data_IF_105028271282
#
_entry.id   IF_105028271282
#
_cell.length_a   1.000
_cell.length_b   1.000
_cell.length_c   1.000
_cell.angle_alpha   90.00
_cell.angle_beta   90.00
_cell.angle_gamma   90.00
#
_symmetry.space_group_name_H-M   'P 1'
#
loop_
_entity.id
_entity.type
_entity.pdbx_description
1 polymer ?
#
# COMPACT_ATOMS: atom_id res chain seq x y z
N UNK A 1 -5.24 2.34 10.51
CA UNK A 1 -5.44 1.51 9.93
C UNK A 1 -7.17 1.43 9.45
N UNK A 2 -7.98 1.19 8.32
CA UNK A 2 -9.21 0.97 7.65
C UNK A 2 -9.32 -0.25 7.12
N UNK A 3 -10.73 -0.85 7.59
CA UNK A 3 -10.72 -2.35 6.33
C UNK A 3 -11.86 -1.27 5.22
N UNK A 4 -11.13 -2.07 4.73
CA UNK A 4 -11.54 -1.98 2.47
C UNK A 4 -12.96 -1.83 2.74
N UNK A 5 -13.81 -2.32 3.16
CA UNK A 5 -15.03 -2.72 2.85
C UNK A 5 -15.17 -4.07 2.70
N UNK A 6 -16.73 -4.77 2.46
CA UNK A 6 -17.09 -6.45 2.02
C UNK A 6 -18.00 -6.49 0.72
N UNK A 7 -18.29 -4.73 0.12
CA UNK A 7 -19.36 -4.95 -0.60
C UNK A 7 -18.94 -5.02 -2.11
N UNK A 8 -17.72 -5.75 -2.39
CA UNK A 8 -17.19 -6.22 -3.83
C UNK A 8 -18.34 -7.34 -4.49
N UNK A 9 -18.95 -7.47 -5.47
CA UNK A 9 -20.00 -8.99 -5.69
C UNK A 9 -18.76 -9.24 -6.81
N UNK A 10 -17.61 -9.45 -6.89
CA UNK A 10 -16.87 -9.64 -8.07
C UNK A 10 -15.94 -8.34 -8.62
N UNK A 11 -14.76 -9.32 -9.06
CA UNK A 11 -14.38 -8.18 -10.19
C UNK A 11 -14.78 -7.32 -11.23
N UNK A 12 -15.58 -6.43 -11.09
CA UNK A 12 -15.84 -5.58 -12.23
C UNK A 12 -17.17 -5.11 -12.49
N UNK A 13 -18.10 -5.26 -11.30
CA UNK A 13 -19.57 -4.43 -11.54
C UNK A 13 -20.06 -3.31 -10.86
N UNK A 14 -18.55 -2.69 -11.07
CA UNK A 14 -18.60 -0.67 -10.62
C UNK A 14 -19.96 -0.69 -9.20
N UNK A 15 -19.69 -1.82 -8.19
CA UNK A 15 -20.67 -1.59 -7.27
C UNK A 15 -19.41 -1.91 -6.20
N UNK A 16 -18.39 -1.99 -5.92
CA UNK A 16 -17.60 -2.82 -5.21
C UNK A 16 -16.67 -1.72 -4.23
N UNK A 17 -17.21 -0.13 -4.31
CA UNK A 17 -16.02 0.82 -3.44
C UNK A 17 -16.18 0.48 -2.63
N UNK A 18 -15.16 1.68 -1.94
CA UNK A 18 -15.09 1.48 -0.59
C UNK A 18 -15.36 2.67 -0.19
N UNK A 19 -16.43 2.48 1.26
CA UNK A 19 -16.63 3.76 1.89
C UNK A 19 -15.76 4.50 2.74
N UNK A 20 -16.15 5.61 3.19
CA UNK A 20 -15.75 6.00 4.44
C UNK A 20 -16.37 5.72 5.35
N UNK A 21 -14.62 5.01 6.44
CA UNK A 21 -13.97 6.45 6.55
C UNK A 21 -12.59 5.60 5.70
N UNK A 22 -12.59 4.42 4.98
CA UNK A 22 -11.51 3.70 4.21
C UNK A 22 -11.27 4.44 3.18
N UNK A 23 -12.24 5.58 2.57
CA UNK A 23 -11.98 6.44 1.14
C UNK A 23 -10.86 7.86 1.62
N UNK A 24 -10.37 7.89 3.17
CA UNK A 24 -9.51 8.77 3.40
C UNK A 24 -8.32 8.90 3.29
N UNK A 25 -7.56 9.64 2.41
CA UNK A 25 -6.04 9.40 1.88
C UNK A 25 -5.26 9.73 2.82
N UNK A 26 -5.30 10.16 4.27
CA UNK A 26 -4.18 9.93 4.97
C UNK A 26 -4.15 9.25 5.77
N UNK A 27 -4.99 7.73 5.37
CA UNK A 27 -5.36 6.37 6.16
C UNK A 27 -4.56 5.03 5.92
N UNK A 28 -4.31 4.27 6.10
CA UNK A 28 -4.02 2.69 5.65
C UNK A 28 -5.28 1.98 5.53
N UNK A 29 -6.05 2.24 4.42
CA UNK A 29 -6.93 0.99 3.89
C UNK A 29 -6.44 -0.39 3.67
N UNK A 30 -7.16 -1.36 4.32
CA UNK A 30 -6.72 -2.98 4.04
C UNK A 30 -7.75 -3.80 3.32
N UNK A 31 -7.24 -4.07 2.46
CA UNK A 31 -7.88 -5.45 1.38
C UNK A 31 -7.85 -6.33 2.14
N UNK A 32 -8.86 -7.55 1.78
CA UNK A 32 -8.79 -9.05 2.36
C UNK A 32 -8.36 -9.62 1.50
N UNK A 33 -7.31 -10.76 2.03
CA UNK A 33 -6.99 -12.07 1.07
C UNK A 33 -6.92 -13.19 1.27
N UNK A 34 -7.18 -14.09 0.39
CA UNK A 34 -7.50 -15.52 0.80
C UNK A 34 -6.67 -16.36 0.31
N UNK A 35 -6.75 -17.66 1.08
CA UNK A 35 -5.37 -18.47 -0.22
C UNK A 35 -6.87 -19.35 -1.47
N UNK A 36 -6.09 -19.97 -2.32
CA UNK A 36 -6.93 -20.72 -3.23
C UNK A 36 -7.54 -21.99 -2.88
N UNK A 37 -7.41 -22.40 -1.69
CA UNK A 37 -8.20 -23.89 -1.07
C UNK A 37 -9.30 -23.67 -0.31
N UNK A 38 -10.50 -23.60 -1.08
CA UNK A 38 -11.38 -24.29 0.19
C UNK A 38 -11.13 -25.72 0.76
N UNK A 39 -10.46 -25.80 1.88
CA UNK A 39 -10.00 -26.77 2.95
C UNK A 39 -9.02 -27.09 3.27
N UNK A 40 -8.01 -26.11 2.78
CA UNK A 40 -6.88 -25.69 3.34
C UNK A 40 -6.50 -24.85 4.19
N UNK A 41 -6.97 -25.32 5.96
CA UNK A 41 -6.28 -24.30 6.91
C UNK A 41 -5.38 -24.21 6.84
N UNK A 42 -4.46 -22.97 6.20
CA UNK A 42 -2.94 -23.18 6.63
C UNK A 42 -2.99 -21.42 5.91
N UNK A 43 -2.14 -20.80 6.73
CA UNK A 43 -1.43 -19.52 6.75
C UNK A 43 -0.08 -19.84 5.91
N UNK A 44 0.13 -20.21 4.25
CA UNK A 44 1.27 -20.46 3.93
C UNK A 44 1.24 -20.99 2.30
N UNK A 45 -0.01 -21.61 1.89
CA UNK A 45 0.20 -21.84 0.86
C UNK A 45 -0.51 -20.46 -0.07
N UNK A 46 0.88 -20.46 -1.12
CA UNK A 46 0.54 -19.40 -2.33
C UNK A 46 -0.23 -20.31 -3.17
N UNK A 47 -0.61 -19.20 -4.26
CA UNK A 47 -0.87 -18.06 -4.05
C UNK A 47 -2.02 -17.52 -3.55
N UNK A 48 -2.09 -16.15 -3.12
CA UNK A 48 -2.96 -15.66 -2.47
C UNK A 48 -3.71 -14.84 -3.35
N UNK A 49 -5.09 -15.09 -3.04
CA UNK A 49 -6.20 -13.99 -4.30
C UNK A 49 -6.71 -13.12 -3.08
N UNK A 50 -6.87 -11.48 -3.84
CA UNK A 50 -7.92 -10.88 -3.50
C UNK A 50 -9.61 -11.63 -3.19
N UNK A 51 -9.86 -11.83 -2.30
CA UNK A 51 -11.42 -12.00 -2.02
C UNK A 51 -12.12 -11.27 -2.41
N UNK A 52 -13.17 -12.44 -3.16
CA UNK A 52 -14.62 -11.66 -4.24
C UNK A 52 -15.06 -10.34 -3.50
N UNK A 53 -15.09 -10.34 -2.36
CA UNK A 53 -16.22 -9.23 -1.49
C UNK A 53 -15.29 -8.07 -1.31
N UNK A 54 -14.01 -8.30 -1.19
CA UNK A 54 -12.64 -6.76 -0.28
C UNK A 54 -13.51 -6.04 -1.49
N UNK A 55 -13.48 -4.54 -1.12
CA UNK A 55 -13.98 -3.60 -1.86
C UNK A 55 -12.59 -2.90 -2.12
N UNK A 56 -12.31 -2.09 -3.20
CA UNK A 56 -11.64 -1.82 -4.29
C UNK A 56 -12.24 -0.44 -4.79
N UNK A 57 -11.11 0.38 -4.87
CA UNK A 57 -11.69 1.56 -5.84
C UNK A 57 -11.59 1.42 -7.50
N UNK A 58 -12.59 2.02 -8.27
CA UNK A 58 -12.62 2.28 -9.60
C UNK A 58 -11.28 2.68 -10.15
N UNK A 59 -10.62 2.61 -11.54
CA UNK A 59 -9.49 2.81 -12.12
C UNK A 59 -9.52 4.53 -12.29
N UNK A 60 -10.56 5.68 -12.09
CA UNK A 60 -10.23 6.24 -12.46
C UNK A 60 -10.86 7.28 -11.34
N UNK A 61 -11.31 6.65 -10.47
CA UNK A 61 -11.45 7.62 -8.99
C UNK A 61 -10.90 8.22 -8.27
N UNK A 62 -10.46 8.80 -6.85
CA UNK A 62 -9.59 9.27 -5.77
C UNK A 62 -10.10 8.91 -4.73
N UNK A 63 -8.89 8.56 -3.97
CA UNK A 63 -7.53 7.71 -4.40
C UNK A 63 -7.45 6.32 -4.95
N UNK A 64 -6.64 5.88 -5.20
CA UNK A 64 -5.95 4.18 -5.08
C UNK A 64 -6.17 3.55 -4.42
N UNK A 65 -7.32 2.74 -3.89
CA UNK A 65 -7.47 2.13 -2.85
C UNK A 65 -8.18 0.72 -3.28
N UNK A 66 -7.41 -0.41 -1.91
CA UNK A 66 -6.66 -0.35 -0.92
C UNK A 66 -5.42 0.36 -1.32
N UNK A 67 -4.87 0.68 0.11
CA UNK A 67 -3.23 0.77 0.40
C UNK A 67 -2.29 -0.25 0.39
N UNK A 68 -3.15 -1.71 0.81
CA UNK A 68 -2.69 -2.84 1.01
C UNK A 68 -3.37 -4.27 1.28
N UNK A 69 -2.80 -5.33 1.41
CA UNK A 69 -3.90 -6.15 1.83
C UNK A 69 -3.28 -7.11 2.85
N UNK A 70 -3.85 -7.50 3.87
CA UNK A 70 -3.35 -9.34 4.24
C UNK A 70 -4.32 -9.99 4.67
N UNK A 71 -4.65 -10.98 5.14
CA UNK A 71 -5.46 -12.15 5.38
C UNK A 71 -6.14 -12.14 5.84
N UNK A 72 -7.33 -11.94 5.94
CA UNK A 72 -8.32 -11.56 6.44
C UNK A 72 -9.77 -12.85 5.94
N UNK A 73 -9.40 -14.07 5.95
CA UNK A 73 -10.13 -14.98 5.52
C UNK A 73 -10.21 -16.09 5.86
N UNK A 74 -11.30 -16.87 6.62
CA UNK A 74 -11.39 -17.93 7.75
C UNK A 74 -10.33 -17.57 9.03
N UNK A 75 -10.52 -16.79 9.34
CA UNK A 75 -9.71 -16.49 10.35
C UNK A 75 -10.26 -17.00 11.77
N UNK A 76 -9.80 -17.60 12.49
CA UNK A 76 -10.11 -18.25 13.83
C UNK A 76 -9.66 -16.94 14.98
N UNK A 77 -10.84 -16.86 15.34
CA UNK A 77 -10.80 -15.85 16.76
C UNK A 77 -11.21 -15.91 17.47
N UNK A 78 -11.26 -15.38 18.68
CA UNK A 78 -11.94 -15.24 20.33
C UNK A 78 -13.05 -15.23 20.41
N UNK A 79 -13.87 -16.44 20.44
CA UNK A 79 -15.81 -16.21 20.72
C UNK A 79 -16.15 -15.64 22.32
N UNK A 80 -17.18 -14.57 21.61
CA UNK A 80 -17.55 -13.95 23.55
C UNK A 80 -18.44 -14.72 23.83
N UNK A 81 -19.15 -15.83 23.21
CA UNK A 81 -20.29 -16.69 23.87
C UNK A 81 -19.77 -17.76 24.43
N UNK A 82 -20.69 -18.32 25.62
CA UNK A 82 -20.61 -19.12 26.52
C UNK A 82 -20.17 -21.33 26.32
N UNK A 83 -20.19 -20.87 25.13
CA UNK A 83 -19.99 -22.09 23.99
C UNK A 83 -18.73 -23.09 24.88
N UNK A 84 -18.67 -24.58 24.27
CA UNK A 84 -17.88 -25.35 24.58
C UNK A 84 -16.21 -25.00 24.26
N UNK A 85 -16.54 -24.26 22.79
CA UNK A 85 -15.12 -24.04 21.56
C UNK A 85 -14.96 -22.52 22.40
N UNK A 86 -14.07 -22.01 22.75
CA UNK A 86 -13.67 -20.83 22.62
C UNK A 86 -12.94 -19.84 21.29
N UNK A 87 -13.49 -20.49 20.07
CA UNK A 87 -12.89 -19.92 18.83
C UNK A 87 -14.30 -19.13 18.28
N UNK A 88 -14.06 -18.10 17.74
CA UNK A 88 -15.11 -17.71 17.00
C UNK A 88 -15.52 -18.54 15.76
N UNK A 89 -17.03 -18.80 15.28
CA UNK A 89 -16.99 -19.17 14.12
C UNK A 89 -18.58 -18.68 14.05
N UNK A 90 -18.98 -18.44 13.13
CA UNK A 90 -20.06 -17.55 12.22
C UNK A 90 -21.31 -18.70 13.14
N UNK A 91 -22.67 -18.06 12.75
CA UNK A 91 -23.96 -19.15 13.80
C UNK A 91 -23.58 -20.29 12.99
N UNK A 92 -22.98 -20.43 11.56
CA UNK A 92 -23.30 -21.77 10.72
C UNK A 92 -22.63 -22.41 11.06
N UNK A 93 -21.21 -22.00 11.79
CA UNK A 93 -20.02 -22.93 12.33
C UNK A 93 -19.08 -22.72 11.18
N UNK A 94 -18.91 -21.60 10.68
CA UNK A 94 -18.28 -20.84 9.39
C UNK A 94 -17.24 -19.74 9.79
N UNK A 95 -15.91 -20.18 9.64
CA UNK A 95 -14.57 -18.98 9.92
C UNK A 95 -14.73 -17.84 9.51
N UNK A 96 -14.72 -16.54 10.70
CA UNK A 96 -15.53 -15.13 9.65
C UNK A 96 -14.45 -14.95 8.85
N UNK A 97 -14.86 -14.35 8.31
CA UNK A 97 -14.40 -13.50 6.68
C UNK A 97 -14.57 -12.39 6.45
N UNK A 98 -13.51 -11.18 6.42
CA UNK A 98 -13.41 -9.75 6.06
C UNK A 98 -12.54 -9.41 5.96
N UNK A 99 -12.87 -7.59 5.30
CA UNK A 99 -11.66 -6.88 5.99
C UNK A 99 -11.12 -6.44 7.16
N UNK A 100 -12.55 -6.64 7.94
CA UNK A 100 -12.38 -6.08 8.99
C UNK A 100 -11.04 -7.23 10.06
N UNK A 101 -10.93 -8.36 9.59
CA UNK A 101 -10.02 -9.00 10.15
C UNK A 101 -9.06 -9.03 9.38
N UNK A 102 -8.85 -8.44 8.14
CA UNK A 102 -7.03 -8.09 7.74
C UNK A 102 -6.87 -6.76 8.34
N UNK A 103 -7.49 -5.82 8.48
CA UNK A 103 -7.14 -4.86 9.09
C UNK A 103 -6.49 -4.91 10.42
N UNK A 104 -7.07 -5.80 11.31
CA UNK A 104 -5.60 -5.83 12.69
C UNK A 104 -4.60 -6.88 12.46
N UNK A 105 -4.58 -7.36 11.22
CA UNK A 105 -3.24 -8.04 11.30
C UNK A 105 -2.47 -6.89 10.65
N UNK A 106 -2.47 -6.08 9.51
CA UNK A 106 -1.39 -4.76 9.57
C UNK A 106 -1.39 -4.20 10.47
N UNK A 107 -2.08 -3.62 11.49
CA UNK A 107 -2.01 -3.06 13.03
C UNK A 107 -0.70 -3.32 13.73
N UNK A 108 -1.08 -5.09 13.81
CA UNK A 108 -0.22 -5.51 14.69
C UNK A 108 1.14 -5.68 13.96
N UNK A 109 1.59 -5.64 12.64
CA UNK A 109 2.70 -5.57 11.96
C UNK A 109 3.10 -4.21 12.29
N UNK A 110 2.09 -3.07 12.25
CA UNK A 110 2.78 -1.45 12.30
C UNK A 110 3.26 -1.50 13.67
N UNK A 111 2.43 -1.85 14.75
CA UNK A 111 2.61 -1.70 16.19
C UNK A 111 4.44 -2.46 16.18
N UNK A 112 4.73 -3.98 15.70
CA UNK A 112 5.84 -4.30 15.66
C UNK A 112 6.70 -2.84 15.36
N UNK A 113 6.85 -2.80 13.79
CA UNK A 113 7.86 -2.35 12.99
C UNK A 113 8.15 -0.94 14.15
N UNK A 114 6.44 -0.18 14.49
CA UNK A 114 7.15 1.08 14.89
C UNK A 114 7.80 0.34 16.61
N UNK A 115 7.95 -0.23 17.39
CA UNK A 115 8.84 -0.50 18.42
C UNK A 115 10.15 -0.98 17.80
N UNK A 116 10.48 -1.55 16.33
CA UNK A 116 11.53 -1.68 16.12
C UNK A 116 12.33 -0.15 15.64
N UNK A 117 11.45 0.24 14.88
CA UNK A 117 11.78 1.95 14.32
C UNK A 117 11.26 2.64 14.87
N UNK A 118 11.79 2.98 16.17
CA UNK A 118 10.88 4.03 16.95
C UNK A 118 10.88 5.83 16.31
N UNK A 119 11.98 5.74 15.68
CA UNK A 119 12.02 7.21 14.45
C UNK A 119 10.33 7.03 13.65
N UNK A 120 9.88 6.56 13.26
CA UNK A 120 8.38 6.13 12.70
C UNK A 120 7.53 6.41 13.39
N UNK A 121 7.58 6.64 14.44
CA UNK A 121 6.62 7.24 15.39
C UNK A 121 6.41 8.41 15.72
N UNK A 122 5.14 8.88 15.46
CA UNK A 122 4.33 10.38 15.18
C UNK A 122 4.85 10.60 13.57
N UNK A 123 5.04 9.19 12.91
CA UNK A 123 5.10 10.23 11.40
C UNK A 123 4.58 8.64 10.26
N UNK A 124 3.20 9.76 10.62
CA UNK A 124 2.27 8.27 9.63
C UNK A 124 2.17 8.39 7.78
N UNK A 125 3.43 9.19 7.70
CA UNK A 125 3.65 8.99 6.01
C UNK A 125 4.81 7.78 6.12
N UNK A 126 5.55 7.78 6.91
CA UNK A 126 6.64 6.92 6.93
C UNK A 126 6.05 5.68 7.29
N UNK A 127 5.23 5.58 8.07
CA UNK A 127 4.90 4.47 8.20
C UNK A 127 4.14 4.03 7.09
N UNK A 128 3.11 4.66 6.99
CA UNK A 128 2.36 4.28 5.23
C UNK A 128 3.42 4.25 3.81
N UNK A 129 4.30 5.25 3.86
CA UNK A 129 5.46 4.30 2.67
C UNK A 129 6.43 2.74 3.39
N UNK A 130 6.62 2.74 4.59
CA UNK A 130 6.95 1.74 4.85
C UNK A 130 6.43 0.27 4.65
N UNK A 131 5.53 0.08 4.93
CA UNK A 131 4.29 -0.81 4.94
C UNK A 131 4.40 -0.96 3.61
N UNK A 132 4.24 -0.09 2.50
CA UNK A 132 3.65 -0.25 1.43
C UNK A 132 5.17 -0.57 0.42
N UNK A 133 6.00 -0.01 0.88
CA UNK A 133 6.91 -0.37 0.14
C UNK A 133 7.94 -1.65 0.57
N UNK A 134 7.57 -2.74 1.89
CA UNK A 134 8.27 -3.49 2.00
C UNK A 134 6.96 -4.89 1.08
N UNK A 135 5.65 -4.53 1.11
CA UNK A 135 4.97 -5.02 0.78
C UNK A 135 4.86 -6.10 -0.52
N UNK A 136 4.45 -7.37 -0.77
CA UNK A 136 4.52 -8.47 -2.15
C UNK A 136 3.62 -8.19 -2.78
N UNK A 137 3.45 -7.13 -4.23
CA UNK A 137 2.80 -7.45 -5.21
C UNK A 137 2.93 -8.64 -5.81
N UNK A 138 3.83 -9.61 -6.54
CA UNK A 138 3.76 -10.90 -6.96
C UNK A 138 2.74 -11.79 -6.24
N UNK A 139 2.52 -11.71 -4.90
CA UNK A 139 1.60 -12.32 -3.93
C UNK A 139 0.14 -12.49 -4.01
N UNK A 140 -0.24 -11.30 -4.66
CA UNK A 140 -1.69 -11.23 -4.91
C UNK A 140 -1.80 -11.57 -6.32
N UNK A 141 -2.88 -12.50 -6.81
CA UNK A 141 -3.30 -12.95 -7.61
C UNK A 141 -5.15 -12.53 -7.64
N UNK A 142 -5.69 -12.17 -8.94
CA UNK A 142 -6.82 -12.16 -9.09
C UNK A 142 -7.45 -13.43 -9.58
N UNK A 143 -8.29 -14.01 -9.01
CA UNK A 143 -9.04 -15.13 -9.59
C UNK A 143 -10.44 -14.95 -10.19
N UNK A 144 -10.68 -14.75 -11.30
CA UNK A 144 -11.92 -15.25 -12.24
C UNK A 144 -11.75 -16.49 -12.65
N UNK A 145 -11.97 -17.53 -12.09
CA UNK A 145 -12.36 -19.01 -12.72
C UNK A 145 -11.44 -19.51 -13.45
N UNK A 146 -9.75 -19.05 -12.70
CA UNK A 146 -8.76 -19.65 -13.19
C UNK A 146 -8.04 -19.24 -14.43
N UNK A 147 -8.56 -18.67 -15.15
CA UNK A 147 -8.27 -17.86 -16.39
C UNK A 147 -7.25 -16.29 -15.84
N UNK A 148 -6.24 -16.10 -15.89
CA UNK A 148 -5.37 -14.56 -14.66
C UNK A 148 -5.18 -13.89 -15.86
N UNK A 149 -5.44 -12.51 -15.35
CA UNK A 149 -4.24 -11.54 -15.93
C UNK A 149 -5.11 -10.32 -15.76
N UNK A 150 -5.31 -9.65 -14.61
CA UNK A 150 -5.79 -8.41 -14.35
C UNK A 150 -4.59 -7.34 -14.59
N UNK A 151 -4.60 -6.64 -15.55
CA UNK A 151 -3.70 -5.60 -15.84
C UNK A 151 -3.87 -4.51 -14.38
N UNK A 152 -5.05 -4.37 -13.86
CA UNK A 152 -5.28 -3.39 -12.74
C UNK A 152 -5.12 -4.26 -11.09
N UNK A 153 -4.56 -5.09 -11.00
CA UNK A 153 -3.94 -6.02 -9.63
C UNK A 153 -3.65 -4.66 -9.11
N UNK A 154 -2.14 -3.48 -9.08
CA UNK A 154 -2.92 -2.50 -8.23
C UNK A 154 -3.49 -1.87 -7.72
N UNK A 155 -4.58 -1.55 -8.91
CA UNK A 155 -5.82 -0.80 -8.48
C UNK A 155 -6.98 -1.54 -7.30
N UNK A 156 -6.84 -2.94 -7.37
CA UNK A 156 -7.11 -3.66 -6.83
C UNK A 156 -7.04 -4.13 -5.19
N UNK A 157 -5.87 -4.64 -5.14
CA UNK A 157 -4.78 -4.44 -3.63
C UNK A 157 -3.45 -3.77 -3.49
N UNK A 158 -3.55 -2.80 -3.92
CA UNK A 158 -2.42 -1.80 -3.69
C UNK A 158 -0.96 -1.99 -3.83
N UNK A 159 -0.24 -2.20 -2.73
CA UNK A 159 1.03 -1.81 -2.62
C UNK A 159 1.25 -3.91 -2.82
N UNK A 160 0.60 -4.57 -2.67
CA UNK A 160 0.22 -5.64 -2.40
C UNK A 160 -0.12 -6.84 -0.94
N UNK A 161 0.49 -7.77 -0.73
CA UNK A 161 0.54 -8.33 0.37
C UNK A 161 1.22 -7.68 1.03
N UNK A 162 0.82 -7.40 2.69
CA UNK A 162 1.57 -7.10 3.80
C UNK A 162 2.38 -7.85 3.74
N UNK A 163 3.90 -7.66 4.05
CA UNK A 163 5.66 -8.27 5.14
C UNK A 163 5.69 -7.97 5.96
N UNK A 164 5.24 -8.76 7.03
CA UNK A 164 5.95 -8.67 8.71
C UNK A 164 8.04 -8.71 8.44
N UNK A 165 8.26 -9.88 7.69
CA UNK A 165 9.79 -9.60 8.06
C UNK A 165 10.24 -8.74 7.15
N UNK A 166 9.76 -8.20 6.03
CA UNK A 166 10.59 -6.79 5.70
C UNK A 166 10.38 -5.94 6.12
N UNK A 167 8.96 -5.57 6.58
CA UNK A 167 8.30 -4.56 7.57
C UNK A 167 9.32 -4.22 8.61
N UNK A 168 10.09 -5.20 9.23
CA UNK A 168 11.20 -4.88 10.29
C UNK A 168 12.34 -4.91 9.37
N UNK A 169 12.57 -4.90 8.45
CA UNK A 169 13.99 -4.45 7.79
C UNK A 169 13.96 -3.00 7.10
N UNK A 170 15.19 -2.31 6.66
CA UNK A 170 15.39 -1.30 5.72
C UNK A 170 16.31 -1.35 5.55
N UNK A 171 16.64 -0.09 4.61
CA UNK A 171 17.78 0.36 3.72
C UNK A 171 17.98 1.67 3.87
N UNK A 172 17.29 2.14 3.23
CA UNK A 172 17.19 3.73 3.64
C UNK A 172 15.68 4.55 3.64
N UNK A 173 15.49 5.71 4.46
CA UNK A 173 14.34 6.42 4.22
C UNK A 173 15.08 8.10 4.25
N UNK A 174 13.97 8.51 3.93
CA UNK A 174 14.19 10.00 3.93
C UNK A 174 12.81 10.59 4.67
N UNK A 175 12.68 11.77 5.30
CA UNK A 175 11.33 12.31 5.76
C UNK A 175 11.40 13.73 5.92
N UNK A 176 10.96 14.64 5.46
CA UNK A 176 10.40 15.85 5.37
C UNK A 176 9.34 16.41 6.19
N UNK A 177 9.02 16.95 6.81
CA UNK A 177 8.01 17.87 7.52
C UNK A 177 8.21 19.30 7.45
N UNK A 178 6.65 20.10 7.21
CA UNK A 178 6.24 21.62 6.83
C UNK A 178 7.05 21.79 5.47
N UNK A 179 7.43 20.68 4.20
CA UNK A 179 7.90 21.52 2.96
C UNK A 179 6.56 22.20 2.55
N UNK A 180 6.74 23.37 2.07
CA UNK A 180 5.85 24.03 1.85
C UNK A 180 6.00 24.66 0.28
N UNK A 181 7.32 24.67 -0.08
CA UNK A 181 7.55 25.41 -1.57
C UNK A 181 7.70 23.81 -2.88
N UNK A 182 6.51 24.22 -3.64
CA UNK A 182 6.74 24.07 -5.35
C UNK A 182 8.32 23.65 -5.79
N UNK A 183 8.23 22.37 -5.88
CA UNK A 183 10.04 21.95 -6.76
C UNK A 183 9.93 21.36 -7.34
N UNK A 184 9.59 22.05 -8.56
CA UNK A 184 8.93 21.56 -10.11
C UNK A 184 10.49 20.73 -10.36
N UNK A 185 11.55 20.70 -10.56
CA UNK A 185 12.70 20.04 -10.86
C UNK A 185 12.81 18.63 -9.88
N UNK A 186 13.07 17.75 -10.48
CA UNK A 186 13.43 16.56 -10.05
C UNK A 186 14.71 16.99 -8.80
N UNK A 187 14.48 16.78 -7.64
CA UNK A 187 15.57 16.30 -6.94
C UNK A 187 15.90 14.71 -6.63
N UNK A 188 17.36 14.92 -6.51
CA UNK A 188 17.88 13.28 -6.23
C UNK A 188 18.17 13.13 -4.50
N UNK A 189 17.55 12.16 -4.17
CA UNK A 189 17.55 11.71 -2.30
C UNK A 189 18.35 11.07 -2.02
N UNK A 190 18.30 9.55 -3.12
CA UNK A 190 19.36 8.90 -3.05
C UNK A 190 20.09 8.27 -4.14
N UNK A 191 21.21 8.03 -3.92
CA UNK A 191 21.84 7.43 -4.87
C UNK A 191 21.87 5.70 -4.79
N UNK A 192 21.93 4.70 -4.96
CA UNK A 192 21.72 2.84 -4.73
C UNK A 192 22.29 2.60 -5.43
N UNK A 193 24.11 1.67 -5.26
CA UNK A 193 24.15 0.91 -6.18
C UNK A 193 23.64 -0.26 -5.74
N UNK A 194 23.38 -1.22 -7.36
CA UNK A 194 22.60 -2.47 -7.50
C UNK A 194 23.85 -3.44 -8.35
N UNK A 195 23.89 -4.60 -8.02
CA UNK A 195 24.46 -5.41 -8.33
C UNK A 195 23.16 -6.25 -9.28
N UNK A 196 24.14 -6.97 -10.93
CA UNK A 196 22.99 -7.44 -11.46
C UNK A 196 21.60 -8.25 -10.79
N UNK A 197 20.60 -8.65 -11.43
CA UNK A 197 19.73 -9.51 -10.94
C UNK A 197 19.15 -8.42 -9.97
N UNK A 198 19.59 -7.50 -8.69
CA UNK A 198 18.87 -6.82 -8.16
C UNK A 198 17.80 -6.34 -7.89
N UNK A 199 16.82 -6.05 -7.53
CA UNK A 199 15.56 -5.41 -6.88
C UNK A 199 15.81 -4.05 -6.20
N UNK A 200 15.17 -2.82 -6.97
CA UNK A 200 15.02 -1.62 -6.07
C UNK A 200 13.98 -1.59 -5.76
N UNK A 201 13.29 -1.11 -4.98
CA UNK A 201 11.63 -0.32 -4.94
C UNK A 201 12.21 0.55 -4.02
N UNK A 202 11.21 1.98 -4.51
CA UNK A 202 11.14 3.43 -3.66
C UNK A 202 9.68 3.35 -3.76
N UNK A 203 9.09 3.95 -2.39
CA UNK A 203 7.84 4.87 -2.30
C UNK A 203 7.96 5.91 -1.18
N UNK A 204 6.91 7.02 -1.90
CA UNK A 204 7.29 7.65 -1.30
C UNK A 204 5.74 8.24 -0.92
N UNK A 205 5.47 8.26 0.01
CA UNK A 205 3.82 8.79 0.73
C UNK A 205 4.05 10.11 1.28
N UNK A 206 2.89 11.03 1.13
CA UNK A 206 2.70 12.43 1.27
C UNK A 206 1.45 12.82 2.01
N UNK A 207 0.99 13.38 3.04
CA UNK A 207 -0.01 14.22 3.37
C UNK A 207 -0.67 15.39 2.66
N UNK A 208 -1.77 15.17 2.46
CA UNK A 208 -3.07 16.16 2.19
C UNK A 208 -3.89 17.22 3.38
N UNK A 209 -2.75 17.86 3.65
CA UNK A 209 -3.48 18.54 5.03
C UNK A 209 -4.39 19.49 5.00
N UNK A 210 -4.53 19.87 3.99
CA UNK A 210 -6.22 20.81 3.63
C UNK A 210 -7.46 19.98 3.16
N UNK A 211 -8.38 19.92 4.49
CA UNK A 211 -8.93 18.79 4.27
C UNK A 211 -10.58 19.71 3.48
N UNK A 212 -10.50 21.19 3.95
CA UNK A 212 -11.77 22.54 3.16
C UNK A 212 -11.44 22.46 2.27
N UNK A 213 -11.11 22.61 1.39
CA UNK A 213 -10.32 23.39 0.27
C UNK A 213 -10.56 22.10 -0.65
N UNK A 214 -10.13 20.77 -0.42
CA UNK A 214 -10.17 19.27 -1.42
C UNK A 214 -11.63 19.16 -1.60
N UNK A 215 -12.38 19.45 -1.06
CA UNK A 215 -13.67 18.72 -0.92
C UNK A 215 -14.37 19.46 -2.56
N UNK A 216 -14.12 20.56 -2.19
CA UNK A 216 -14.75 21.23 -3.45
C UNK A 216 -14.50 21.65 -4.64
N UNK A 217 -13.25 21.34 -5.13
CA UNK A 217 -12.17 21.57 -6.11
C UNK A 217 -11.40 20.97 -6.83
N UNK A 218 -11.08 19.76 -6.90
CA UNK A 218 -10.45 18.65 -7.35
C UNK A 218 -8.52 19.44 -7.77
N UNK A 219 -8.88 20.48 -7.30
CA UNK A 219 -7.29 21.48 -8.05
C UNK A 219 -6.41 21.31 -7.05
N UNK A 220 -6.81 21.07 -5.90
CA UNK A 220 -5.89 21.87 -4.08
C UNK A 220 -5.41 20.37 -3.41
N UNK A 221 -4.93 19.20 -4.40
CA UNK A 221 -4.10 18.38 -3.64
C UNK A 221 -2.94 18.62 -4.18
N UNK A 222 -2.05 18.34 -2.95
CA UNK A 222 -0.04 17.97 -3.57
C UNK A 222 -0.36 16.80 -4.21
N UNK A 223 0.75 17.43 -5.31
CA UNK A 223 1.22 16.19 -6.22
C UNK A 223 2.78 16.27 -6.27
N UNK A 224 2.98 15.16 -5.83
CA UNK A 224 4.24 14.70 -5.78
C UNK A 224 4.52 13.34 -6.16
N UNK A 225 5.60 13.73 -7.30
CA UNK A 225 6.47 12.10 -8.24
C UNK A 225 7.60 11.61 -7.78
N UNK A 226 7.73 10.79 -7.89
CA UNK A 226 8.95 9.92 -7.69
C UNK A 226 9.30 9.05 -8.95
N UNK A 227 10.49 8.92 -9.15
CA UNK A 227 11.50 8.61 -10.32
C UNK A 227 12.71 7.45 -10.00
N UNK A 228 12.97 6.81 -10.42
CA UNK A 228 14.47 6.02 -10.39
C UNK A 228 15.22 6.54 -12.60
N UNK A 229 16.69 7.00 -11.48
CA UNK A 229 17.19 7.42 -13.04
C UNK A 229 18.53 6.85 -12.88
N UNK A 230 18.78 6.29 -13.96
CA UNK A 230 20.38 5.46 -14.25
C UNK A 230 21.46 6.74 -14.15
N UNK A 231 21.95 6.41 -13.01
CA UNK A 231 23.10 7.87 -11.91
C UNK A 231 24.10 8.08 -13.34
N UNK A 232 24.57 7.65 -14.36
CA UNK A 232 25.60 7.58 -15.53
C UNK A 232 25.00 8.48 -16.37
N UNK A 233 23.83 7.82 -16.65
CA UNK A 233 23.12 8.17 -18.81
C UNK A 233 21.99 9.40 -17.92
N UNK A 234 21.35 9.46 -16.70
CA UNK A 234 20.15 9.83 -16.90
C UNK A 234 18.88 9.80 -17.14
N UNK A 235 18.94 8.60 -17.62
CA UNK A 235 17.63 7.85 -18.29
C UNK A 235 17.02 7.53 -17.39
N UNK A 236 15.56 7.47 -17.81
CA UNK A 236 14.55 7.37 -16.52
C UNK A 236 14.16 5.56 -16.53
N UNK A 237 14.50 4.77 -15.65
CA UNK A 237 13.84 3.80 -15.50
C UNK A 237 12.63 3.09 -15.16
N UNK A 238 12.26 3.80 -13.96
CA UNK A 238 10.63 4.12 -13.78
C UNK A 238 10.32 5.10 -13.19
N UNK A 239 9.07 5.39 -13.50
CA UNK A 239 8.07 6.51 -12.79
C UNK A 239 7.52 6.35 -12.20
N UNK A 240 6.72 7.34 -11.27
CA UNK A 240 5.27 7.51 -11.14
C UNK A 240 4.77 8.61 -10.90
N UNK A 241 4.47 9.08 -11.50
CA UNK A 241 3.86 10.71 -11.81
C UNK A 241 2.11 10.80 -12.00
N UNK A 242 1.28 10.27 -10.73
CA UNK A 242 0.06 10.13 -10.69
C UNK A 242 -0.17 11.60 -9.86
N UNK A 243 -1.56 12.28 -10.74
CA UNK A 243 -1.71 13.62 -9.93
C UNK A 243 -2.91 13.54 -9.04
N UNK A 244 -3.37 12.29 -8.75
CA UNK A 244 -4.41 11.60 -7.83
C UNK A 244 -4.09 11.11 -6.71
N UNK A 245 -2.91 10.70 -6.48
CA UNK A 245 -2.75 9.78 -5.63
C UNK A 245 -1.55 10.79 -4.62
N UNK A 246 -2.00 10.15 -3.26
CA UNK A 246 -0.57 10.26 -2.10
C UNK A 246 0.13 9.37 -1.57
N UNK A 247 0.35 8.58 -2.66
CA UNK A 247 1.42 7.32 -2.75
C UNK A 247 2.01 6.91 -4.22
N UNK A 248 3.33 7.24 -4.35
CA UNK A 248 4.16 6.52 -5.48
C UNK A 248 5.08 5.74 -5.02
N UNK A 249 5.03 4.93 -6.13
CA UNK A 249 5.56 3.16 -6.00
C UNK A 249 6.32 2.70 -7.07
N UNK A 250 7.63 2.89 -7.24
CA UNK A 250 8.57 2.92 -8.23
C UNK A 250 9.59 1.50 -7.95
N UNK A 251 9.59 0.61 -9.34
CA UNK A 251 10.36 -0.46 -8.92
C UNK A 251 11.37 -0.70 -9.44
N UNK A 252 12.22 -0.96 -10.00
CA UNK A 252 13.46 -1.51 -11.58
C UNK A 252 14.43 -2.59 -10.90
N UNK A 253 14.44 -3.83 -12.11
CA UNK A 253 14.98 -5.01 -11.79
C UNK A 253 16.71 -4.51 -12.29
N UNK A 254 17.72 -4.47 -12.04
CA UNK A 254 19.06 -3.69 -12.30
C UNK A 254 19.64 -5.37 -13.30
N UNK A 255 19.26 -5.49 -15.01
CA UNK A 255 19.89 -6.26 -15.79
C UNK A 255 21.74 -6.34 -15.69
N UNK A 256 22.70 -5.11 -15.19
CA UNK A 256 23.70 -5.08 -14.98
C UNK A 256 23.68 -4.20 -13.82
N UNK A 257 24.99 -4.62 -13.24
CA UNK A 257 25.42 -3.72 -12.37
C UNK A 257 25.37 -2.20 -12.70
N UNK A 258 25.04 -0.97 -11.69
CA UNK A 258 24.26 0.02 -12.16
C UNK A 258 24.60 1.00 -10.84
N UNK A 259 24.88 2.10 -10.84
CA UNK A 259 23.81 3.15 -10.02
C UNK A 259 22.65 4.25 -9.87
N UNK A 260 21.57 3.63 -9.41
CA UNK A 260 20.23 4.36 -9.67
C UNK A 260 20.18 5.47 -8.53
N UNK A 261 19.74 6.67 -8.95
CA UNK A 261 19.24 7.42 -8.56
C UNK A 261 17.82 8.06 -7.94
N UNK A 262 17.30 7.81 -6.82
CA UNK A 262 15.74 8.07 -6.76
C UNK A 262 15.96 9.60 -6.17
N UNK A 263 15.11 9.53 -7.12
CA UNK A 263 14.72 11.16 -7.16
C UNK A 263 13.39 11.70 -6.95
N UNK A 264 12.77 12.87 -6.40
CA UNK A 264 11.09 12.89 -5.97
C UNK A 264 11.11 14.70 -6.39
N UNK A 265 9.82 15.03 -6.83
CA UNK A 265 9.68 16.47 -7.42
C UNK A 265 8.41 17.30 -6.55
N UNK A 266 8.24 18.13 -6.03
CA UNK A 266 6.67 18.55 -5.43
C UNK A 266 6.28 19.32 -7.33
N UNK A 267 5.24 18.35 -7.98
CA UNK A 267 4.61 19.28 -9.12
C UNK A 267 3.84 20.30 -8.57
N UNK A 268 3.08 19.96 -7.98
CA UNK A 268 1.92 20.98 -7.34
C UNK A 268 1.94 21.11 -5.92
N UNK A 269 2.25 22.21 -5.45
CA UNK A 269 1.97 22.55 -3.95
C UNK A 269 0.46 23.77 -3.61
N UNK A 270 -0.31 23.16 -2.52
CA UNK A 270 -1.41 24.54 -1.88
C UNK A 270 -0.75 25.59 -1.44
N UNK A 271 -0.88 26.39 -1.76
CA UNK A 271 -0.41 28.08 -1.13
C UNK A 271 -0.38 28.00 0.40
N UNK A 272 0.35 28.47 0.93
CA UNK A 272 0.05 28.37 2.37
C UNK A 272 -0.25 27.19 3.46
N UNK A 273 0.07 25.98 2.73
CA UNK A 273 -0.22 24.62 3.05
C UNK A 273 1.43 23.80 3.20
N UNK A 274 1.36 23.22 4.17
CA UNK A 274 2.92 22.56 4.35
C UNK A 274 2.96 21.30 4.10
N UNK A 275 3.32 20.30 3.40
CA UNK A 275 3.39 18.66 3.03
C UNK A 275 4.07 18.53 4.03
N UNK A 276 3.56 17.41 4.40
CA UNK A 276 4.64 16.05 5.50
C UNK A 276 4.82 14.75 4.46
N UNK A 277 5.92 14.62 4.50
CA UNK A 277 6.39 13.56 3.10
C UNK A 277 7.09 12.55 4.07
N UNK A 278 7.32 11.01 3.38
CA UNK A 278 8.40 9.84 3.76
C UNK A 278 8.65 9.12 2.47
N UNK A 279 9.38 9.23 2.10
CA UNK A 279 10.16 8.29 1.52
C UNK A 279 11.02 6.94 2.29
N UNK A 280 10.94 5.92 1.52
CA UNK A 280 11.29 4.50 1.82
C UNK A 280 11.73 3.89 0.43
N UNK A 281 12.74 3.60 0.84
CA UNK A 281 13.87 3.01 -0.31
C UNK A 281 14.00 1.51 -0.32
N UNK A 282 13.96 0.32 -0.30
CA UNK A 282 14.90 -0.79 0.02
C UNK A 282 15.29 -1.83 -1.49
N UNK A 283 16.17 -2.42 -1.28
CA UNK A 283 16.70 -3.48 -2.26
C UNK A 283 16.98 -4.56 -1.86
N UNK A 284 16.20 -5.55 -3.21
CA UNK A 284 16.40 -7.06 -2.75
C UNK A 284 16.80 -8.11 -3.75
#
# INVERSE_FOLDING_TARGET
MVAAGNNANGYGDGSAYINSPGYAMNCITVGNLRTKSSGASGIGAKPYYLHPSSSWEEPNSLPSEPDICAPGTWVRAVRTSSGTNPFFYDSEGAEPTGTSFAAPVVTGIVAQMMEEHSAKIGNPQAVKAKIMNTALPSSVTTVSNGTESNPYLRDLSGAGMVNAARAMSGYAYKYAWNHGAVEPNYITQFTVSLSAGQKLRATLAFSNKNTNAIIQNGSQYYDMDLRLVDAATGAVLSAAEESRNNVEIVEYTASAARSVCVQTRIVRGVSHVSVDWALEVDRY
#
